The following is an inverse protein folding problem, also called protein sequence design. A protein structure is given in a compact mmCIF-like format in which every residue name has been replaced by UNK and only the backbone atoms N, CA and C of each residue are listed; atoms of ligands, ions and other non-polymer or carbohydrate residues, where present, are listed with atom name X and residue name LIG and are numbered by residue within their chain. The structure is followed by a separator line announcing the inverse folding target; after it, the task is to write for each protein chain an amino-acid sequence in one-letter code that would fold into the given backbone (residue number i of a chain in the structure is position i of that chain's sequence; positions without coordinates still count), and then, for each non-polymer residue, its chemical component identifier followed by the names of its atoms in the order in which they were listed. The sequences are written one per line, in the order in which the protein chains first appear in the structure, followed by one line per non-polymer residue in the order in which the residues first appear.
data_IF_757686967946
#
_entry.id   IF_757686967946
#
_cell.length_a   1.000
_cell.length_b   1.000
_cell.length_c   1.000
_cell.angle_alpha   90.00
_cell.angle_beta   90.00
_cell.angle_gamma   90.00
#
_symmetry.space_group_name_H-M   'P 1'
#
loop_
_entity.id
_entity.type
_entity.pdbx_description
1 polymer ?
#
# COMPACT_ATOMS: atom_id res chain seq x y z
N UNK A 1 -21.59 -18.78 -0.91
CA UNK A 1 -21.72 -20.16 -1.37
C UNK A 1 -22.29 -19.68 -3.11
N UNK A 2 -21.47 -20.72 -4.22
CA UNK A 2 -22.34 -20.43 -5.62
C UNK A 2 -23.32 -21.89 -5.27
N UNK A 3 -24.29 -21.48 -5.77
CA UNK A 3 -25.24 -22.99 -6.20
C UNK A 3 -25.43 -23.23 -7.38
N UNK A 4 -25.41 -24.66 -7.96
CA UNK A 4 -25.73 -25.08 -9.13
C UNK A 4 -27.77 -24.89 -9.26
N UNK A 5 -28.02 -24.65 -10.52
CA UNK A 5 -29.90 -25.04 -10.47
C UNK A 5 -30.23 -25.59 -9.90
N UNK A 6 -29.77 -26.99 -9.68
CA UNK A 6 -30.36 -27.95 -8.65
C UNK A 6 -30.08 -27.84 -6.98
N UNK A 7 -29.74 -26.86 -6.61
CA UNK A 7 -29.30 -26.70 -5.12
C UNK A 7 -27.97 -27.01 -4.83
N UNK A 8 -27.56 -27.99 -5.68
CA UNK A 8 -25.82 -28.44 -5.33
C UNK A 8 -24.62 -27.37 -5.84
N UNK A 9 -23.46 -27.94 -4.95
CA UNK A 9 -22.77 -26.77 -5.17
C UNK A 9 -22.19 -26.70 -6.61
N UNK A 10 -21.80 -25.99 -7.14
CA UNK A 10 -21.37 -25.29 -8.40
C UNK A 10 -19.64 -25.92 -8.61
N UNK A 11 -19.88 -27.06 -9.63
CA UNK A 11 -18.30 -27.70 -10.02
C UNK A 11 -17.99 -26.80 -10.94
N UNK A 12 -17.05 -26.20 -10.63
CA UNK A 12 -15.97 -25.11 -11.13
C UNK A 12 -15.30 -25.84 -12.94
N UNK A 13 -15.20 -27.38 -12.80
CA UNK A 13 -14.59 -27.82 -14.49
C UNK A 13 -16.07 -27.61 -15.08
N UNK A 14 -17.56 -27.62 -14.86
CA UNK A 14 -18.47 -27.83 -15.66
C UNK A 14 -18.83 -26.36 -16.07
N UNK A 15 -18.74 -25.62 -14.59
CA UNK A 15 -18.68 -24.24 -15.15
C UNK A 15 -17.49 -23.32 -16.01
N UNK A 16 -16.37 -23.56 -15.83
CA UNK A 16 -15.28 -23.25 -16.36
C UNK A 16 -15.20 -23.15 -18.05
N UNK A 17 -15.92 -24.76 -18.82
CA UNK A 17 -16.08 -25.25 -19.86
C UNK A 17 -17.10 -24.71 -20.41
N UNK A 18 -18.23 -24.78 -19.76
CA UNK A 18 -19.74 -25.16 -20.36
C UNK A 18 -20.02 -22.73 -20.35
N UNK A 19 -19.76 -21.98 -19.61
CA UNK A 19 -19.63 -20.33 -19.25
C UNK A 19 -18.67 -20.20 -19.41
N UNK A 20 -17.65 -19.85 -18.75
CA UNK A 20 -16.77 -19.07 -18.08
C UNK A 20 -15.55 -18.77 -19.79
N UNK A 21 -15.33 -19.90 -20.48
CA UNK A 21 -14.76 -20.29 -21.29
C UNK A 21 -15.03 -19.43 -22.63
N UNK A 22 -16.34 -19.64 -22.97
CA UNK A 22 -17.03 -18.62 -24.31
C UNK A 22 -16.78 -17.07 -23.62
N UNK A 23 -17.41 -16.47 -22.16
CA UNK A 23 -17.18 -15.38 -22.14
C UNK A 23 -16.08 -14.95 -22.10
N UNK A 24 -14.94 -15.13 -21.49
CA UNK A 24 -13.90 -14.71 -21.31
C UNK A 24 -13.30 -15.09 -22.96
N UNK A 25 -13.41 -16.03 -23.86
CA UNK A 25 -13.46 -15.58 -25.54
C UNK A 25 -13.55 -14.60 -25.81
N UNK A 26 -15.01 -14.48 -25.70
CA UNK A 26 -15.74 -13.18 -26.40
C UNK A 26 -15.25 -12.19 -25.85
N UNK A 27 -14.47 -12.23 -24.60
CA UNK A 27 -13.93 -10.57 -24.24
C UNK A 27 -12.38 -10.08 -24.50
N UNK A 28 -11.51 -11.31 -25.31
CA UNK A 28 -11.05 -11.47 -25.27
C UNK A 28 -9.74 -11.48 -24.16
N UNK A 29 -9.73 -12.03 -23.01
CA UNK A 29 -9.59 -11.97 -21.73
C UNK A 29 -9.29 -13.38 -21.27
N UNK A 30 -8.46 -13.93 -20.08
CA UNK A 30 -7.90 -14.72 -19.25
C UNK A 30 -8.98 -14.57 -18.03
N UNK A 31 -9.10 -15.69 -16.93
CA UNK A 31 -9.16 -15.75 -15.26
C UNK A 31 -7.94 -14.76 -15.37
N UNK A 32 -6.11 -15.12 -15.60
CA UNK A 32 -5.35 -14.19 -15.09
C UNK A 32 -5.35 -12.89 -15.10
N UNK A 33 -6.26 -12.63 -16.22
CA UNK A 33 -6.53 -10.93 -16.67
C UNK A 33 -7.54 -10.33 -15.84
N UNK A 34 -8.40 -11.42 -15.36
CA UNK A 34 -9.50 -10.44 -14.76
C UNK A 34 -9.19 -10.12 -12.94
N UNK A 35 -8.29 -11.29 -12.47
CA UNK A 35 -6.89 -11.33 -11.32
C UNK A 35 -6.16 -10.27 -11.56
N UNK A 36 -5.69 -9.80 -12.60
CA UNK A 36 -5.12 -8.68 -12.51
C UNK A 36 -6.14 -7.36 -12.57
N UNK A 37 -6.98 -7.20 -13.21
CA UNK A 37 -7.65 -6.14 -13.00
C UNK A 37 -8.68 -5.77 -11.49
N UNK A 38 -8.58 -6.75 -10.99
CA UNK A 38 -9.23 -6.77 -9.76
C UNK A 38 -7.66 -6.21 -8.42
N UNK A 39 -6.20 -6.61 -8.60
CA UNK A 39 -5.96 -6.39 -7.91
C UNK A 39 -5.65 -4.64 -8.64
N UNK A 40 -5.23 -4.32 -9.64
CA UNK A 40 -5.52 -2.63 -9.94
C UNK A 40 -6.28 -2.06 -9.24
N UNK A 41 -7.63 -2.42 -9.39
CA UNK A 41 -8.96 -1.45 -8.64
C UNK A 41 -8.73 -1.63 -7.50
N UNK A 42 -8.02 -2.91 -6.55
CA UNK A 42 -7.72 -2.84 -5.36
C UNK A 42 -6.80 -1.29 -4.79
N UNK A 43 -5.86 -1.32 -5.54
CA UNK A 43 -4.98 -0.43 -5.49
C UNK A 43 -5.35 0.83 -5.98
N UNK A 44 -6.01 1.18 -7.09
CA UNK A 44 -6.89 2.14 -7.16
C UNK A 44 -7.60 3.07 -6.20
N UNK A 45 -7.94 1.79 -5.11
CA UNK A 45 -8.75 2.45 -4.42
C UNK A 45 -8.19 3.00 -2.92
N UNK A 46 -6.97 2.26 -2.87
CA UNK A 46 -6.06 2.87 -1.88
C UNK A 46 -5.78 1.78 -0.77
N UNK A 47 -5.76 0.97 -1.64
CA UNK A 47 -5.82 -1.03 -0.80
C UNK A 47 -4.13 -0.70 -0.69
N UNK A 48 -3.62 -0.76 0.74
CA UNK A 48 -2.03 -1.18 1.17
C UNK A 48 -1.89 -2.61 0.33
N UNK A 49 -0.70 -2.55 0.12
CA UNK A 49 -0.25 -3.86 -0.59
C UNK A 49 -0.09 -5.22 -0.01
N UNK A 50 0.26 -4.73 1.35
CA UNK A 50 -0.21 -6.23 2.12
C UNK A 50 -2.03 -6.86 2.76
N UNK A 51 -2.61 -5.67 2.33
CA UNK A 51 -3.80 -5.80 1.84
C UNK A 51 -3.79 -6.77 0.67
N UNK A 52 -3.75 -6.31 -0.74
CA UNK A 52 -3.90 -6.93 -2.05
C UNK A 52 -3.04 -8.00 -1.99
N UNK A 53 -1.86 -8.57 -1.10
CA UNK A 53 -1.23 -9.73 -1.29
C UNK A 53 -2.51 -11.06 -0.39
N UNK A 54 -2.75 -10.41 0.54
CA UNK A 54 -3.66 -11.14 1.24
C UNK A 54 -4.97 -11.80 0.38
N UNK A 55 -5.62 -10.35 -0.40
CA UNK A 55 -6.87 -10.68 -0.89
C UNK A 55 -6.39 -11.81 -1.49
N UNK A 56 -5.65 -11.63 -2.34
CA UNK A 56 -5.14 -13.09 -3.47
C UNK A 56 -4.35 -14.02 -3.04
N UNK A 57 -4.25 -14.00 -1.87
CA UNK A 57 -3.20 -15.57 -1.39
C UNK A 57 -2.78 -16.29 -2.48
N UNK A 58 -1.79 -16.06 -3.26
CA UNK A 58 -0.43 -16.71 -3.85
C UNK A 58 0.77 -16.00 -3.65
N UNK A 59 1.99 -17.07 -3.39
CA UNK A 59 3.00 -16.71 -2.94
C UNK A 59 4.06 -15.85 -4.47
N UNK A 60 3.48 -15.57 -5.38
CA UNK A 60 3.61 -14.32 -6.41
C UNK A 60 3.51 -13.00 -6.48
N UNK A 61 3.51 -12.45 -5.48
CA UNK A 61 3.31 -11.24 -4.56
C UNK A 61 4.58 -10.89 -5.79
N UNK A 62 5.38 -11.15 -5.85
CA UNK A 62 6.38 -10.10 -6.75
C UNK A 62 6.17 -9.14 -8.02
N UNK A 63 5.56 -10.49 -8.99
CA UNK A 63 5.32 -9.62 -10.24
C UNK A 63 4.02 -8.53 -10.21
N UNK A 64 3.29 -8.93 -8.98
CA UNK A 64 2.82 -7.59 -8.74
C UNK A 64 2.99 -6.82 -7.99
N UNK A 65 3.78 -6.79 -7.32
CA UNK A 65 4.29 -5.40 -6.33
C UNK A 65 5.44 -4.72 -7.34
N UNK A 66 6.08 -5.40 -8.29
CA UNK A 66 6.91 -4.90 -9.35
C UNK A 66 6.21 -3.52 -10.24
N UNK A 67 4.48 -4.30 -11.04
CA UNK A 67 4.24 -3.82 -11.48
C UNK A 67 2.90 -2.93 -11.18
N UNK A 68 2.80 -2.32 -9.26
CA UNK A 68 1.88 -1.23 -9.15
C UNK A 68 2.80 -0.63 -8.09
N UNK A 69 4.13 -0.70 -8.03
CA UNK A 69 4.61 -0.17 -7.03
C UNK A 69 4.69 1.70 -7.86
N UNK A 70 4.37 1.94 -9.03
CA UNK A 70 4.61 2.44 -9.86
C UNK A 70 3.35 3.24 -9.61
N UNK A 71 2.50 2.69 -9.26
CA UNK A 71 1.18 3.68 -8.84
C UNK A 71 0.86 3.95 -7.56
N UNK A 72 1.55 3.49 -6.02
CA UNK A 72 2.42 4.30 -5.45
C UNK A 72 2.90 5.86 -5.43
N UNK A 73 3.82 6.04 -6.53
CA UNK A 73 4.26 7.49 -6.35
C UNK A 73 4.05 8.68 -5.98
N UNK A 74 2.45 8.66 -6.32
CA UNK A 74 1.97 9.29 -5.78
C UNK A 74 1.11 9.34 -4.36
N UNK A 75 0.96 8.87 -3.85
CA UNK A 75 1.12 8.32 -2.60
C UNK A 75 2.58 8.34 -1.62
N UNK A 76 3.12 8.05 -2.04
CA UNK A 76 4.68 8.58 -1.52
C UNK A 76 5.09 10.25 -1.58
N UNK A 77 4.37 10.64 -2.58
CA UNK A 77 4.53 12.11 -2.24
C UNK A 77 3.62 12.72 -1.23
N UNK A 78 2.29 12.27 -1.29
CA UNK A 78 1.34 12.49 0.19
C UNK A 78 1.74 11.87 1.71
N UNK A 79 2.43 10.92 1.02
CA UNK A 79 3.38 10.11 2.53
C UNK A 79 4.44 11.51 2.81
N UNK A 80 5.27 11.80 1.79
CA UNK A 80 6.06 12.39 2.51
C UNK A 80 5.56 13.96 3.02
N UNK A 81 4.89 14.55 2.33
CA UNK A 81 4.06 15.67 2.86
C UNK A 81 3.69 15.71 4.17
N UNK A 82 3.03 14.57 4.67
CA UNK A 82 2.40 14.56 6.33
C UNK A 82 3.77 14.15 6.53
N UNK A 83 4.46 13.55 6.84
CA UNK A 83 5.74 13.49 7.58
C UNK A 83 6.24 15.00 7.84
N UNK A 84 6.64 15.68 6.86
CA UNK A 84 7.33 17.12 6.65
C UNK A 84 6.20 18.09 7.40
N UNK A 85 4.94 17.73 7.10
CA UNK A 85 3.92 18.13 8.11
C UNK A 85 4.15 17.61 9.78
N UNK A 86 4.33 16.80 10.28
CA UNK A 86 4.69 16.17 11.19
C UNK A 86 5.85 17.03 11.65
N UNK A 87 6.64 16.87 11.25
CA UNK A 87 8.14 17.50 11.64
C UNK A 87 7.76 18.70 11.59
N UNK A 88 7.64 19.54 10.58
CA UNK A 88 7.12 20.98 11.15
C UNK A 88 6.65 21.26 11.92
N UNK A 89 5.35 20.33 12.53
CA UNK A 89 4.77 20.42 13.92
C UNK A 89 5.66 20.44 14.91
N UNK A 90 5.92 19.07 14.93
CA UNK A 90 7.47 19.04 16.42
C UNK A 90 7.78 19.65 16.54
N UNK A 91 8.67 20.45 15.09
CA UNK A 91 9.99 21.45 15.01
C UNK A 91 8.91 22.89 15.73
N UNK A 92 7.53 23.34 15.12
CA UNK A 92 6.96 24.21 16.00
C UNK A 92 6.46 23.81 17.38
N UNK A 93 6.29 22.82 17.95
CA UNK A 93 5.99 22.74 19.66
C UNK A 93 7.66 22.74 20.13
N UNK A 94 8.73 21.96 19.51
CA UNK A 94 9.98 22.66 20.05
C UNK A 94 10.70 23.91 20.35
N UNK A 95 10.40 24.80 19.08
CA UNK A 95 9.94 26.30 19.57
C UNK A 95 9.18 26.84 20.06
N UNK A 96 8.19 26.51 20.29
CA UNK A 96 7.26 27.06 21.73
C UNK A 96 7.22 26.56 22.96
N UNK A 97 7.86 25.56 23.22
CA UNK A 97 8.12 25.37 24.53
C UNK A 97 10.14 25.97 24.43
N UNK A 98 10.33 26.01 24.05
CA UNK A 98 12.15 26.34 24.37
C UNK A 98 11.89 27.64 23.76
N UNK A 99 11.04 28.45 23.96
CA UNK A 99 11.82 30.40 24.21
C UNK A 99 10.59 30.68 25.96
N UNK A 100 9.65 30.04 26.04
CA UNK A 100 9.11 30.03 27.72
C UNK A 100 10.10 29.46 28.79
N UNK A 101 11.77 30.30 28.84
CA UNK A 101 12.36 30.40 29.49
C UNK A 101 13.70 29.31 30.27
N UNK A 102 14.79 29.97 29.95
CA UNK A 102 15.84 29.41 30.48
C UNK A 102 16.79 29.58 29.61
N UNK A 103 17.98 30.29 30.28
CA UNK A 103 19.30 30.51 29.48
C UNK A 103 20.22 29.77 28.01
N UNK A 104 20.61 30.45 27.75
CA UNK A 104 21.71 30.63 26.73
C UNK A 104 22.49 29.66 27.22
N UNK A 105 22.88 28.55 26.96
CA UNK A 105 24.42 27.76 27.51
C UNK A 105 25.10 28.29 26.42
N UNK A 106 26.06 29.17 26.77
CA UNK A 106 27.08 29.38 26.09
C UNK A 106 28.45 28.33 26.79
N UNK A 107 28.82 27.58 25.57
CA UNK A 107 29.33 26.45 25.66
C UNK A 107 31.23 27.14 25.20
N UNK A 108 31.55 27.83 26.66
CA UNK A 108 32.64 28.74 27.07
C UNK A 108 34.02 27.69 26.93
N UNK A 109 34.18 27.04 25.77
CA UNK A 109 36.09 26.77 25.75
C UNK A 109 37.11 26.37 26.67
N UNK A 110 36.76 25.64 27.03
CA UNK A 110 37.53 24.64 28.43
C UNK A 110 39.00 24.25 28.17
N UNK A 111 40.03 25.35 28.31
CA UNK A 111 41.09 24.97 28.14
C UNK A 111 41.68 24.33 29.39
N UNK A 112 42.14 23.47 29.73
CA UNK A 112 42.65 22.78 30.49
C UNK A 112 43.72 22.88 31.66
N UNK A 113 44.34 23.29 32.64
CA UNK A 113 45.50 24.09 33.52
C UNK A 113 45.72 22.28 33.70
N UNK A 114 46.87 22.41 33.46
CA UNK A 114 48.24 20.92 33.83
C UNK A 114 48.70 21.17 34.71
N UNK A 115 49.21 19.76 34.92
CA UNK A 115 50.00 19.50 36.38
C UNK A 115 50.82 18.13 35.97
#
# INVERSE_FOLDING_TARGET
MFTAPNGGPLRNPNFRSRVFASAAASAGLTPHDLRHTAASLAVAAGANVKAVQRMLEHPSASMTLDVYAGLFGDDLDAVANRLDEAVAARDADYLRTGTAGGAVVDLGKRRSPGR
#
